data_IF_660898387536
#
_entry.id   IF_660898387536
#
_cell.length_a   1.000
_cell.length_b   1.000
_cell.length_c   1.000
_cell.angle_alpha   90.00
_cell.angle_beta   90.00
_cell.angle_gamma   90.00
#
_symmetry.space_group_name_H-M   'P 1'
#
loop_
_entity.id
_entity.type
_entity.pdbx_description
1 polymer ?
#
# COMPACT_ATOMS: atom_id res chain seq x y z
N UNK A 1 14.86 17.40 -16.62
CA UNK A 1 14.49 16.09 -16.25
C UNK A 1 13.23 15.55 -16.53
N UNK A 2 12.88 14.14 -16.77
CA UNK A 2 11.56 13.41 -17.32
C UNK A 2 10.89 13.13 -15.85
N UNK A 3 9.77 13.23 -16.02
CA UNK A 3 8.76 12.84 -15.24
C UNK A 3 7.76 12.19 -15.79
N UNK A 4 6.41 10.74 -15.37
CA UNK A 4 5.51 10.68 -15.57
C UNK A 4 3.93 11.59 -15.30
N UNK A 5 3.22 11.85 -16.32
CA UNK A 5 2.50 12.91 -15.65
C UNK A 5 1.02 11.93 -15.84
N UNK A 6 0.16 12.27 -15.37
CA UNK A 6 -1.22 12.05 -15.89
C UNK A 6 -1.86 13.25 -16.36
N UNK A 7 -2.06 13.08 -17.49
CA UNK A 7 -2.53 14.43 -18.49
C UNK A 7 -4.19 14.50 -18.20
N UNK A 8 -4.79 13.73 -17.77
CA UNK A 8 -6.09 13.86 -17.93
C UNK A 8 -6.82 12.56 -17.32
N UNK A 9 -8.45 12.58 -16.99
CA UNK A 9 -8.78 11.57 -16.26
C UNK A 9 -9.37 10.43 -17.42
N UNK A 10 -8.78 9.02 -17.59
CA UNK A 10 -8.46 8.36 -17.97
C UNK A 10 -8.09 6.75 -17.87
N UNK A 11 -7.78 6.16 -19.12
CA UNK A 11 -7.39 4.93 -19.33
C UNK A 11 -5.42 5.00 -19.53
N UNK A 12 -4.80 4.02 -19.87
CA UNK A 12 -3.51 4.35 -20.46
C UNK A 12 -3.06 5.84 -21.00
N UNK A 13 -4.22 5.72 -22.00
CA UNK A 13 -4.18 7.02 -22.61
C UNK A 13 -4.06 8.48 -21.99
N UNK A 14 -3.84 8.28 -20.86
CA UNK A 14 -3.63 9.51 -19.76
C UNK A 14 -2.42 9.54 -19.39
N UNK A 15 -1.74 8.68 -19.74
CA UNK A 15 -0.13 8.25 -19.10
C UNK A 15 0.70 9.10 -20.54
N UNK A 16 2.04 10.32 -19.92
CA UNK A 16 2.70 10.87 -20.36
C UNK A 16 3.93 11.47 -19.82
N UNK A 17 5.24 11.09 -20.18
CA UNK A 17 6.49 11.28 -20.40
C UNK A 17 6.70 12.40 -20.27
N UNK A 18 7.20 13.78 -19.82
CA UNK A 18 7.10 14.94 -19.68
C UNK A 18 8.69 15.35 -19.07
N UNK A 19 9.22 16.17 -20.45
CA UNK A 19 10.85 17.11 -19.63
C UNK A 19 10.44 17.73 -18.95
N UNK A 20 10.98 18.45 -17.99
CA UNK A 20 11.17 19.56 -17.47
C UNK A 20 12.04 20.17 -16.31
N UNK A 21 13.13 21.31 -15.88
CA UNK A 21 13.71 21.48 -15.62
C UNK A 21 14.02 20.96 -14.11
N UNK A 22 14.91 20.60 -13.55
CA UNK A 22 14.59 19.94 -12.39
C UNK A 22 14.04 20.81 -11.05
N UNK A 23 13.40 20.25 -9.96
CA UNK A 23 12.97 21.15 -9.06
C UNK A 23 14.34 21.78 -7.90
N UNK A 24 14.31 22.50 -7.69
CA UNK A 24 15.63 23.40 -6.80
C UNK A 24 14.85 23.04 -4.87
N UNK A 25 15.49 22.41 -4.21
CA UNK A 25 15.09 22.21 -3.04
C UNK A 25 15.01 23.81 -2.32
N UNK A 26 13.94 23.85 -1.75
CA UNK A 26 13.66 25.27 -0.77
C UNK A 26 14.01 24.94 0.85
N UNK A 27 13.91 25.55 1.82
CA UNK A 27 14.09 25.84 3.53
C UNK A 27 13.76 24.46 3.66
N UNK A 28 14.74 23.55 4.57
CA UNK A 28 13.91 22.18 5.19
C UNK A 28 13.67 21.05 3.98
N UNK A 29 13.99 21.24 2.77
CA UNK A 29 13.69 19.97 1.80
C UNK A 29 15.22 20.02 1.09
N UNK A 30 15.40 18.65 0.71
CA UNK A 30 16.11 17.96 0.11
C UNK A 30 15.37 17.81 -1.61
N UNK A 31 16.77 17.41 -2.57
CA UNK A 31 16.60 16.82 -3.85
C UNK A 31 17.09 15.72 -3.75
N UNK A 32 16.35 14.51 -4.01
CA UNK A 32 16.43 13.54 -4.34
C UNK A 32 16.74 13.14 -5.89
N UNK A 33 17.93 12.21 -6.28
CA UNK A 33 17.88 11.36 -7.50
C UNK A 33 16.90 10.54 -7.05
N UNK A 34 16.06 10.18 -7.58
CA UNK A 34 15.23 8.91 -7.49
C UNK A 34 15.65 7.45 -8.17
N UNK A 35 15.95 6.31 -7.65
CA UNK A 35 16.30 5.56 -8.29
C UNK A 35 15.14 4.15 -8.53
N UNK A 36 14.58 4.21 -7.74
CA UNK A 36 12.58 3.53 -7.55
C UNK A 36 12.12 4.21 -7.06
N UNK A 37 10.38 3.97 -7.94
CA UNK A 37 9.30 4.02 -7.48
C UNK A 37 8.56 3.24 -7.46
N UNK A 38 7.53 3.29 -6.46
CA UNK A 38 6.22 2.26 -5.75
C UNK A 38 5.57 2.75 -6.34
N UNK A 39 4.68 1.31 -7.56
CA UNK A 39 3.21 1.43 -7.68
C UNK A 39 2.51 1.21 -6.93
N UNK A 40 1.43 2.15 -6.59
CA UNK A 40 0.55 1.53 -5.90
C UNK A 40 -1.25 1.38 -6.59
N UNK A 41 -1.69 0.78 -6.07
CA UNK A 41 -3.58 0.66 -6.62
C UNK A 41 -3.81 2.01 -6.61
N UNK A 42 -3.73 2.92 -5.70
CA UNK A 42 -4.39 4.17 -5.14
C UNK A 42 -3.64 4.97 -6.87
N UNK A 43 -2.84 4.99 -7.07
CA UNK A 43 -2.36 5.86 -8.63
C UNK A 43 -2.96 5.13 -9.64
N UNK A 44 -3.30 3.85 -9.71
CA UNK A 44 -4.31 3.74 -11.11
C UNK A 44 -5.39 4.40 -10.79
N UNK A 45 -6.40 4.23 -9.80
CA UNK A 45 -7.66 4.72 -9.13
C UNK A 45 -7.47 6.16 -9.89
N UNK A 46 -6.66 6.99 -9.17
CA UNK A 46 -6.43 8.28 -9.58
C UNK A 46 -6.55 8.94 -11.13
N UNK A 47 -5.48 8.09 -11.52
CA UNK A 47 -5.56 8.05 -13.74
C UNK A 47 -6.78 8.01 -13.70
N UNK A 48 -8.17 7.25 -13.46
CA UNK A 48 -8.93 6.67 -13.31
C UNK A 48 -10.16 7.93 -12.69
N UNK A 49 -9.90 8.74 -11.91
CA UNK A 49 -10.81 10.01 -11.30
C UNK A 49 -11.61 9.17 -10.17
N UNK A 50 -11.08 8.12 -9.84
CA UNK A 50 -11.87 7.04 -8.55
C UNK A 50 -11.33 7.17 -7.56
N UNK A 51 -10.24 8.35 -7.22
CA UNK A 51 -9.55 8.50 -5.82
C UNK A 51 -9.99 9.86 -5.61
N UNK A 52 -10.05 10.11 -3.88
CA UNK A 52 -9.81 11.53 -3.14
C UNK A 52 -9.25 11.51 -2.38
N UNK A 53 -8.65 12.59 -2.52
CA UNK A 53 -8.37 13.76 -3.38
C UNK A 53 -7.60 13.72 -4.69
N UNK A 54 -8.18 13.59 -5.77
CA UNK A 54 -7.17 14.05 -6.79
C UNK A 54 -6.58 15.41 -7.61
N UNK A 55 -5.52 15.19 -7.40
CA UNK A 55 -5.08 17.04 -7.82
C UNK A 55 -5.04 17.39 -9.11
N UNK A 56 -5.13 18.70 -9.62
CA UNK A 56 -5.53 19.11 -10.99
C UNK A 56 -4.57 18.31 -11.97
N UNK A 57 -4.84 18.13 -13.05
CA UNK A 57 -4.38 17.71 -14.58
C UNK A 57 -3.77 18.61 -15.42
N UNK A 58 -2.47 18.39 -15.64
CA UNK A 58 -1.65 17.43 -15.37
C UNK A 58 -0.58 17.20 -14.06
N UNK A 59 -0.88 16.33 -13.02
CA UNK A 59 -0.26 15.80 -11.64
C UNK A 59 0.85 14.99 -12.60
N UNK A 60 2.40 14.53 -11.84
CA UNK A 60 2.90 12.98 -11.42
C UNK A 60 2.55 12.74 -10.36
N UNK A 61 2.05 11.10 -9.97
CA UNK A 61 1.40 9.95 -9.46
C UNK A 61 3.03 9.67 -8.19
N UNK A 62 2.85 8.85 -7.57
CA UNK A 62 3.64 8.25 -7.09
C UNK A 62 3.63 8.90 -5.44
N UNK A 63 3.60 7.86 -4.52
CA UNK A 63 3.54 8.17 -3.04
C UNK A 63 5.13 7.51 -2.17
N UNK A 64 5.79 6.89 -2.65
CA UNK A 64 7.46 6.51 -2.56
C UNK A 64 8.54 6.28 -3.30
N UNK A 65 9.48 6.58 -3.17
CA UNK A 65 10.15 6.21 -3.60
C UNK A 65 11.66 5.81 -2.71
N UNK A 66 12.91 5.65 -3.61
CA UNK A 66 14.08 5.09 -3.07
C UNK A 66 15.35 6.06 -4.43
N UNK A 67 16.31 6.42 -3.10
CA UNK A 67 17.28 7.13 -4.32
C UNK A 67 18.60 7.84 -3.37
N UNK A 68 18.71 8.70 -3.62
CA UNK A 68 20.32 9.25 -3.43
C UNK A 68 19.82 10.77 -3.14
N UNK A 69 20.56 11.47 -2.21
CA UNK A 69 20.40 12.93 -1.89
C UNK A 69 21.20 13.61 -2.96
N UNK A 70 21.16 14.20 -3.47
CA UNK A 70 21.65 15.36 -4.88
C UNK A 70 21.74 16.79 -4.58
N UNK A 71 21.22 16.92 -3.75
CA UNK A 71 20.86 18.40 -3.47
C UNK A 71 20.54 18.71 -1.69
N UNK A 72 20.70 19.46 -1.31
CA UNK A 72 19.96 20.31 0.14
C UNK A 72 19.87 21.59 -0.24
N UNK A 73 18.22 22.39 0.71
CA UNK A 73 18.07 23.38 1.45
C UNK A 73 18.22 23.70 2.35
N UNK A 74 18.10 24.88 2.45
CA UNK A 74 19.00 25.61 4.40
C UNK A 74 18.36 24.58 5.23
N UNK A 75 19.02 24.98 6.07
CA UNK A 75 17.80 24.06 7.14
C UNK A 75 18.12 22.88 7.51
N UNK A 76 19.21 22.42 6.65
CA UNK A 76 19.02 20.49 6.13
C UNK A 76 20.20 20.20 6.88
N UNK A 77 20.10 19.69 8.23
CA UNK A 77 21.56 19.45 8.72
C UNK A 77 21.58 17.86 9.34
N UNK A 78 20.84 17.23 9.35
CA UNK A 78 20.62 15.75 9.66
C UNK A 78 20.60 14.93 8.35
N UNK A 79 21.07 15.51 6.93
CA UNK A 79 21.24 14.83 5.94
C UNK A 79 22.54 15.07 5.25
N UNK A 80 23.10 14.27 4.18
CA UNK A 80 24.29 14.76 3.53
C UNK A 80 23.29 14.61 1.93
N UNK A 81 24.23 15.19 0.98
CA UNK A 81 24.83 14.59 -0.86
C UNK A 81 25.18 13.30 -0.83
N UNK A 82 24.96 12.40 -1.29
CA UNK A 82 25.29 11.25 -1.57
C UNK A 82 24.87 9.99 -0.15
N UNK A 83 23.78 10.43 0.41
CA UNK A 83 23.33 9.67 1.44
C UNK A 83 22.22 8.77 0.66
N UNK A 84 21.81 7.75 0.82
CA UNK A 84 20.80 6.78 0.51
C UNK A 84 19.98 6.96 1.40
N UNK A 85 18.58 6.94 0.67
CA UNK A 85 17.10 7.48 1.71
C UNK A 85 16.07 6.57 0.58
N UNK A 86 14.92 6.41 1.75
CA UNK A 86 13.72 5.80 0.98
C UNK A 86 12.98 7.31 2.07
N UNK A 87 11.90 7.89 0.86
CA UNK A 87 11.36 8.75 1.06
C UNK A 87 9.75 8.90 0.88
N UNK A 88 9.09 9.15 1.71
CA UNK A 88 7.67 9.29 1.65
C UNK A 88 7.44 10.56 1.02
N UNK A 89 6.52 10.43 -0.01
CA UNK A 89 6.64 11.82 -0.74
C UNK A 89 5.20 12.18 -1.00
N UNK A 90 3.60 11.39 -0.72
CA UNK A 90 2.32 11.93 -0.63
C UNK A 90 2.03 12.31 -2.24
N UNK A 91 3.11 12.82 -3.42
CA UNK A 91 2.90 12.64 -4.54
C UNK A 91 4.16 13.00 -5.28
N UNK A 92 4.21 12.90 -6.92
CA UNK A 92 5.31 13.18 -7.34
C UNK A 92 6.46 12.34 -7.48
N UNK A 93 6.72 10.94 -6.80
CA UNK A 93 7.71 10.22 -7.45
C UNK A 93 8.11 9.42 -8.42
N UNK A 94 7.04 9.65 -9.20
CA UNK A 94 7.43 8.85 -10.91
C UNK A 94 7.78 10.21 -11.28
N UNK A 95 8.99 10.54 -11.14
CA UNK A 95 10.15 11.68 -11.73
C UNK A 95 11.39 11.04 -11.74
N UNK A 96 12.27 11.03 -12.10
CA UNK A 96 14.18 11.37 -12.23
C UNK A 96 14.40 12.11 -10.55
N UNK A 97 13.43 13.30 -10.43
CA UNK A 97 14.23 13.69 -9.43
C UNK A 97 13.15 14.73 -9.15
N UNK A 98 13.23 14.71 -7.36
CA UNK A 98 12.20 15.35 -6.88
C UNK A 98 12.69 16.06 -5.45
N UNK A 99 12.01 17.15 -5.24
CA UNK A 99 12.24 17.54 -3.65
C UNK A 99 11.27 17.20 -2.70
N UNK A 100 11.46 16.85 -1.77
CA UNK A 100 10.98 16.33 -0.58
C UNK A 100 11.07 16.76 1.08
N UNK A 101 10.24 17.21 1.84
CA UNK A 101 11.01 17.65 3.30
C UNK A 101 11.75 16.16 3.59
N UNK A 102 12.49 17.62 4.22
CA UNK A 102 13.82 16.23 4.87
C UNK A 102 13.46 15.38 5.78
N UNK A 103 12.47 15.89 6.56
CA UNK A 103 11.71 15.05 7.65
C UNK A 103 10.96 13.66 7.54
N UNK A 104 10.49 13.80 5.91
CA UNK A 104 9.74 12.80 5.11
C UNK A 104 10.55 11.67 4.69
N UNK A 105 12.78 11.90 4.35
CA UNK A 105 13.47 11.16 3.92
C UNK A 105 13.91 10.30 5.05
N UNK A 106 14.46 9.21 5.08
CA UNK A 106 14.57 8.11 6.14
C UNK A 106 16.21 7.43 5.55
N UNK A 107 17.20 7.75 6.15
CA UNK A 107 18.16 7.22 5.62
C UNK A 107 18.70 5.52 5.63
N UNK A 108 19.13 4.98 4.56
CA UNK A 108 18.73 3.56 4.38
C UNK A 108 20.14 3.11 4.64
N UNK A 109 19.72 1.73 4.77
CA UNK A 109 21.27 1.15 5.61
C UNK A 109 22.04 0.44 4.00
N UNK A 110 23.40 0.48 3.40
CA UNK A 110 24.32 -0.13 2.94
C UNK A 110 23.99 -1.48 2.31
N UNK A 111 23.30 -2.21 3.22
CA UNK A 111 22.89 -3.60 2.95
C UNK A 111 21.41 -3.86 2.55
N UNK A 112 21.08 -2.84 2.32
CA UNK A 112 19.16 -2.67 1.85
C UNK A 112 19.22 -2.03 0.60
N UNK A 113 18.73 -3.15 -0.78
CA UNK A 113 18.50 -2.29 -1.59
C UNK A 113 17.56 -1.32 -2.08
N UNK A 114 17.51 -0.51 -3.16
CA UNK A 114 16.31 0.56 -3.34
C UNK A 114 15.38 -0.08 -3.72
N UNK A 115 15.07 -1.55 -4.19
CA UNK A 115 14.28 -2.12 -4.60
C UNK A 115 13.27 -2.60 -3.14
N UNK A 116 13.70 -2.89 -2.11
CA UNK A 116 13.16 -3.06 -0.97
C UNK A 116 12.79 -2.10 -0.09
N UNK A 117 13.92 -0.77 0.02
CA UNK A 117 13.38 0.17 0.63
C UNK A 117 12.55 1.22 0.03
N UNK A 118 11.83 1.17 -1.68
CA UNK A 118 11.00 1.25 -2.69
C UNK A 118 9.64 0.63 -2.36
N UNK A 119 9.98 -0.64 -1.73
CA UNK A 119 8.79 -1.17 -1.95
C UNK A 119 8.07 -1.40 -0.51
N UNK A 120 8.82 -0.91 0.65
CA UNK A 120 8.42 -0.95 2.22
C UNK A 120 7.11 0.50 2.57
N UNK A 121 7.13 1.88 1.81
CA UNK A 121 6.95 2.93 2.84
C UNK A 121 4.89 2.62 3.01
N UNK A 122 4.69 2.98 1.29
CA UNK A 122 3.38 2.64 1.53
C UNK A 122 2.46 1.08 2.02
N UNK A 123 2.74 0.33 1.36
CA UNK A 123 2.13 -0.96 2.07
C UNK A 123 2.15 -1.41 3.44
N UNK A 124 3.85 -0.74 4.09
CA UNK A 124 3.97 -2.04 4.92
C UNK A 124 3.39 -0.56 6.43
N UNK A 125 3.68 0.63 5.89
CA UNK A 125 3.03 1.76 6.75
C UNK A 125 1.53 1.19 7.17
N UNK A 126 0.78 1.16 5.95
CA UNK A 126 -0.67 0.97 6.21
C UNK A 126 -0.80 -0.51 6.90
N UNK A 127 0.08 -1.74 6.31
CA UNK A 127 -0.23 -2.59 7.39
C UNK A 127 0.26 -2.58 8.96
N UNK A 128 1.33 -2.26 9.12
CA UNK A 128 1.63 -1.74 10.51
C UNK A 128 0.67 -0.76 11.24
N UNK A 129 0.36 0.33 10.35
CA UNK A 129 -1.03 1.17 10.82
C UNK A 129 -2.03 0.82 11.88
N UNK A 130 -2.74 -0.06 10.65
CA UNK A 130 -4.19 -1.21 10.80
C UNK A 130 -3.64 -2.09 12.07
N UNK A 131 -2.35 -2.92 12.32
CA UNK A 131 -2.46 -4.24 12.71
C UNK A 131 -1.82 -3.16 14.49
N UNK A 132 -0.45 -2.48 14.38
CA UNK A 132 -0.30 -2.10 15.13
C UNK A 132 -0.92 -0.77 15.91
N UNK A 133 -1.18 0.33 15.08
CA UNK A 133 -1.42 1.72 15.64
C UNK A 133 -3.03 1.74 16.33
N UNK A 134 -3.95 1.30 15.27
CA UNK A 134 -5.32 1.18 15.46
C UNK A 134 -5.52 0.09 16.16
N UNK A 135 -4.86 -1.26 15.90
CA UNK A 135 -5.60 -2.69 15.74
C UNK A 135 -5.00 -3.24 17.27
N UNK A 136 -4.08 -2.71 18.45
CA UNK A 136 -3.32 -3.28 19.27
C UNK A 136 -3.52 -4.35 19.32
N UNK A 137 -2.29 -5.07 18.30
CA UNK A 137 -2.52 -6.62 18.04
C UNK A 137 -1.69 -7.16 19.62
N UNK A 138 -1.92 -8.27 19.64
CA UNK A 138 -1.54 -8.98 20.55
C UNK A 138 -1.22 -10.26 20.14
N UNK A 139 0.08 -10.44 20.62
CA UNK A 139 0.08 -12.26 19.96
C UNK A 139 -0.28 -13.42 20.49
N UNK A 140 -0.33 -14.35 19.12
CA UNK A 140 -1.63 -14.96 19.16
C UNK A 140 -2.48 -14.86 18.36
N UNK A 141 -3.31 -13.51 18.21
CA UNK A 141 -4.21 -12.61 17.19
C UNK A 141 -3.97 -13.55 15.79
N UNK A 142 -5.47 -13.53 15.70
CA UNK A 142 -5.60 -14.29 14.20
C UNK A 142 -5.79 -13.39 13.16
N UNK A 143 -5.26 -13.47 12.11
CA UNK A 143 -5.72 -12.17 10.87
C UNK A 143 -6.27 -12.64 9.67
N UNK A 144 -7.43 -12.13 9.23
CA UNK A 144 -7.57 -12.45 7.76
C UNK A 144 -7.32 -11.10 6.48
N UNK A 145 -6.43 -11.45 5.69
CA UNK A 145 -6.31 -10.34 4.70
C UNK A 145 -6.94 -10.97 3.29
N UNK A 146 -7.26 -10.10 3.04
CA UNK A 146 -7.95 -10.18 1.34
C UNK A 146 -7.06 -9.59 0.68
N UNK A 147 -7.03 -10.16 -1.16
CA UNK A 147 -6.12 -9.38 -1.55
C UNK A 147 -4.35 -9.76 -1.34
N UNK A 148 -4.06 -11.46 -0.66
CA UNK A 148 -3.37 -11.63 0.08
C UNK A 148 -1.60 -11.74 -0.67
N UNK A 149 -2.00 -11.99 -1.99
CA UNK A 149 -0.82 -11.82 -2.85
C UNK A 149 -0.26 -10.41 -3.00
N UNK A 150 -1.04 -9.11 -3.00
CA UNK A 150 -0.53 -8.01 -3.10
C UNK A 150 0.56 -7.91 -2.72
N UNK A 151 0.79 -5.77 -2.74
CA UNK A 151 1.58 -5.36 -1.86
C UNK A 151 1.39 -5.23 -0.26
N UNK A 152 -0.21 -4.87 -0.05
CA UNK A 152 -0.38 -4.89 1.17
C UNK A 152 -0.79 -5.98 2.37
N UNK A 153 -1.06 -6.86 1.32
CA UNK A 153 -1.30 -8.27 1.55
C UNK A 153 0.45 -9.46 2.01
N UNK A 154 1.13 -8.83 1.48
CA UNK A 154 2.40 -9.31 1.65
C UNK A 154 3.12 -9.08 2.87
N UNK A 155 2.68 -7.81 2.87
CA UNK A 155 3.40 -6.70 4.18
C UNK A 155 2.96 -7.06 5.42
N UNK A 156 1.07 -7.63 5.48
CA UNK A 156 0.10 -8.14 6.54
C UNK A 156 1.05 -9.23 6.96
N UNK A 157 1.41 -10.38 5.64
CA UNK A 157 1.67 -11.64 6.61
C UNK A 157 3.21 -11.59 7.21
N UNK A 158 4.18 -10.31 6.99
CA UNK A 158 5.53 -10.44 7.40
C UNK A 158 5.05 -9.78 9.04
N UNK A 159 4.16 -8.52 8.84
CA UNK A 159 4.14 -7.75 10.38
C UNK A 159 3.13 -8.75 11.13
N UNK A 160 2.00 -9.05 10.92
CA UNK A 160 1.42 -10.16 11.84
C UNK A 160 2.17 -11.12 12.33
N UNK A 161 3.12 -12.46 11.58
CA UNK A 161 4.17 -13.27 11.75
C UNK A 161 5.18 -12.37 13.20
N UNK A 162 5.34 -11.57 12.92
CA UNK A 162 6.41 -10.79 13.42
C UNK A 162 5.42 -10.38 14.84
N UNK A 163 4.58 -9.91 15.02
CA UNK A 163 3.88 -9.73 16.25
C UNK A 163 3.43 -10.96 16.42
N UNK A 164 3.50 -11.73 16.42
CA UNK A 164 3.09 -13.34 16.74
C UNK A 164 1.91 -13.50 16.63
N UNK A 165 1.38 -13.96 15.07
CA UNK A 165 -0.13 -14.46 14.55
C UNK A 165 0.22 -15.69 15.30
N UNK A 166 -1.09 -16.01 15.95
CA UNK A 166 -1.14 -17.72 15.81
C UNK A 166 -1.24 -18.52 14.42
N UNK A 167 -2.58 -17.48 13.67
CA UNK A 167 -3.42 -18.26 12.41
C UNK A 167 -3.60 -16.79 11.39
N UNK A 168 -2.82 -16.87 10.21
CA UNK A 168 -3.19 -15.90 9.07
C UNK A 168 -4.16 -16.24 7.55
N UNK A 169 -4.78 -15.73 7.84
CA UNK A 169 -5.65 -16.54 6.20
C UNK A 169 -5.61 -15.13 5.34
N UNK A 170 -5.38 -15.56 4.14
CA UNK A 170 -5.01 -14.99 2.84
C UNK A 170 -6.01 -15.19 1.96
N UNK A 171 -6.73 -14.56 1.25
CA UNK A 171 -7.58 -15.06 0.29
C UNK A 171 -6.89 -14.07 -1.24
N UNK A 172 -6.91 -15.31 -2.10
CA UNK A 172 -6.47 -14.83 -3.09
C UNK A 172 -6.97 -15.70 -4.61
N UNK A 173 -6.65 -15.58 -5.44
CA UNK A 173 -7.21 -16.94 -6.70
C UNK A 173 -6.33 -17.94 -7.23
N UNK A 174 -6.77 -18.83 -7.56
CA UNK A 174 -6.18 -20.38 -7.37
C UNK A 174 -4.94 -19.95 -8.37
N UNK A 175 -4.58 -19.14 -8.91
CA UNK A 175 -3.01 -18.98 -9.69
C UNK A 175 -1.85 -18.44 -8.55
N UNK A 176 -2.71 -17.72 -7.46
CA UNK A 176 -1.23 -17.28 -6.75
C UNK A 176 -1.71 -18.13 -5.11
N UNK A 177 -2.31 -19.95 -5.48
CA UNK A 177 -2.40 -20.35 -3.81
C UNK A 177 -0.53 -20.63 -3.35
N UNK A 178 0.21 -21.12 -3.96
CA UNK A 178 1.63 -21.67 -3.54
C UNK A 178 2.18 -20.49 -3.23
N UNK A 179 1.92 -19.02 -3.99
CA UNK A 179 2.91 -17.82 -3.59
C UNK A 179 2.25 -17.50 -1.99
N UNK A 180 1.06 -17.44 -2.10
CA UNK A 180 0.61 -17.16 -0.98
C UNK A 180 0.60 -18.29 0.58
N UNK A 181 0.59 -19.44 0.12
CA UNK A 181 1.15 -20.45 0.98
C UNK A 181 2.64 -20.57 1.57
N UNK A 182 3.68 -20.02 0.84
CA UNK A 182 5.03 -19.79 0.52
C UNK A 182 5.29 -18.59 1.51
N UNK A 183 4.17 -17.84 1.87
CA UNK A 183 4.04 -16.14 3.18
C UNK A 183 3.69 -16.71 4.25
N UNK A 184 3.52 -17.77 4.32
CA UNK A 184 2.71 -18.84 5.51
C UNK A 184 1.75 -18.64 5.72
N UNK A 185 0.52 -18.23 5.07
CA UNK A 185 -0.33 -17.85 5.19
C UNK A 185 -1.31 -19.20 5.24
N UNK A 186 -2.58 -19.37 5.80
CA UNK A 186 -3.58 -20.26 5.01
C UNK A 186 -4.30 -19.85 4.20
N UNK A 187 -4.20 -20.78 2.82
CA UNK A 187 -4.36 -19.57 2.02
C UNK A 187 -6.26 -20.32 1.40
N UNK A 188 -6.87 -19.08 1.31
CA UNK A 188 -8.33 -19.94 0.91
C UNK A 188 -8.53 -19.37 -0.81
N UNK A 189 -9.15 -19.80 -1.65
CA UNK A 189 -9.54 -19.39 -2.51
C UNK A 189 -10.90 -18.88 -2.66
N UNK A 190 -10.26 -17.57 -3.26
CA UNK A 190 -11.61 -16.01 -2.93
C UNK A 190 -12.68 -16.67 -4.28
N UNK A 191 -13.01 -17.40 -5.06
CA UNK A 191 -14.00 -17.73 -6.33
C UNK A 191 -15.12 -18.95 -5.74
N UNK A 192 -13.91 -20.01 -5.26
CA UNK A 192 -14.35 -21.59 -4.32
C UNK A 192 -14.92 -21.62 -3.36
N UNK A 193 -14.37 -20.82 -2.32
CA UNK A 193 -14.08 -20.91 -0.86
C UNK A 193 -14.74 -19.72 -0.42
N UNK A 194 -16.19 -20.81 0.98
CA UNK A 194 -16.35 -19.29 1.90
C UNK A 194 -15.85 -18.94 2.96
N UNK A 195 -14.72 -17.92 2.79
CA UNK A 195 -13.75 -17.75 4.23
C UNK A 195 -14.36 -17.10 4.96
N UNK A 196 -15.94 -16.72 5.29
CA UNK A 196 -16.44 -16.61 6.96
C UNK A 196 -16.59 -18.32 7.37
N UNK A 197 -16.98 -19.23 6.43
CA UNK A 197 -16.40 -20.70 7.24
C UNK A 197 -15.43 -20.86 7.55
N UNK A 198 -14.94 -20.68 6.94
CA UNK A 198 -13.37 -21.10 6.94
C UNK A 198 -12.43 -20.63 7.65
N UNK A 199 -12.78 -19.02 8.24
CA UNK A 199 -12.30 -18.78 9.10
C UNK A 199 -12.85 -19.06 10.78
N UNK A 200 -14.35 -19.51 10.54
CA UNK A 200 -15.34 -19.90 12.05
C UNK A 200 -14.63 -21.54 11.97
N UNK A 201 -14.09 -21.97 11.27
CA UNK A 201 -14.37 -23.71 11.59
C UNK A 201 -12.94 -23.81 12.15
N UNK A 202 -11.76 -23.14 11.18
CA UNK A 202 -10.48 -23.07 12.05
C UNK A 202 -10.22 -22.24 13.10
N UNK A 203 -11.28 -21.59 13.94
CA UNK A 203 -11.21 -20.88 14.99
C UNK A 203 -12.10 -21.40 16.00
N UNK A 204 -12.47 -22.52 16.17
CA UNK A 204 -13.30 -23.26 17.06
C UNK A 204 -14.71 -21.98 16.78
N UNK A 205 -14.90 -21.82 15.74
CA UNK A 205 -15.88 -21.12 15.86
C UNK A 205 -16.15 -19.63 15.88
N UNK A 206 -15.38 -19.13 16.40
CA UNK A 206 -15.14 -17.99 17.55
C UNK A 206 -14.63 -16.76 16.04
N UNK A 207 -13.71 -17.01 15.15
CA UNK A 207 -13.54 -16.27 14.21
C UNK A 207 -12.62 -15.26 14.51
N UNK A 208 -11.83 -14.74 13.62
CA UNK A 208 -10.73 -13.61 13.34
C UNK A 208 -10.74 -12.35 14.28
N UNK A 209 -9.53 -11.84 14.98
CA UNK A 209 -9.59 -10.97 15.51
C UNK A 209 -9.00 -9.68 14.83
N UNK A 210 -8.45 -10.15 13.25
CA UNK A 210 -8.26 -8.39 12.43
C UNK A 210 -8.71 -9.42 11.31
N UNK A 211 -9.25 -8.46 10.58
CA UNK A 211 -9.54 -8.57 9.16
C UNK A 211 -9.53 -7.20 8.42
N UNK A 212 -9.11 -7.45 7.03
CA UNK A 212 -8.18 -6.03 6.31
C UNK A 212 -8.88 -6.40 4.87
N UNK A 213 -9.88 -5.43 4.71
CA UNK A 213 -10.58 -5.33 3.85
C UNK A 213 -10.42 -4.14 2.03
N UNK A 214 -9.69 -4.02 1.31
CA UNK A 214 -9.10 -3.51 0.35
C UNK A 214 -10.30 -3.51 -0.60
N UNK A 215 -11.41 -4.42 -0.12
CA UNK A 215 -12.30 -4.98 -1.53
C UNK A 215 -13.25 -3.97 -1.84
N UNK A 216 -14.00 -3.39 -0.44
CA UNK A 216 -15.23 -2.27 -0.49
C UNK A 216 -16.59 -3.15 -0.84
N UNK A 217 -17.60 -2.08 -0.87
CA UNK A 217 -18.82 -2.66 -1.30
C UNK A 217 -19.40 -3.51 -0.20
N UNK A 218 -20.14 -4.40 -0.61
CA UNK A 218 -20.69 -5.39 0.11
C UNK A 218 -20.05 -6.79 0.49
N UNK A 219 -18.78 -6.52 -0.22
CA UNK A 219 -17.82 -7.59 0.53
C UNK A 219 -17.49 -7.26 2.27
N UNK A 220 -17.58 -6.15 2.20
CA UNK A 220 -17.37 -5.50 3.79
C UNK A 220 -17.66 -5.62 5.01
N UNK A 221 -19.07 -6.41 4.78
CA UNK A 221 -19.87 -7.03 5.83
C UNK A 221 -19.68 -8.87 6.11
N UNK A 222 -19.34 -9.34 4.61
CA UNK A 222 -18.95 -10.54 4.74
C UNK A 222 -17.55 -10.60 5.67
N UNK A 223 -16.54 -9.34 5.63
CA UNK A 223 -15.45 -9.54 6.42
C UNK A 223 -15.75 -9.45 7.79
N UNK A 224 -17.10 -8.23 8.26
CA UNK A 224 -17.42 -7.81 9.51
C UNK A 224 -17.81 -9.75 9.80
N UNK A 225 -18.66 -10.20 9.16
CA UNK A 225 -18.83 -11.66 9.74
C UNK A 225 -17.71 -12.85 10.11
N UNK A 226 -16.52 -12.74 9.48
CA UNK A 226 -15.85 -13.72 9.76
C UNK A 226 -14.87 -13.01 11.23
N UNK A 227 -15.51 -11.74 11.60
CA UNK A 227 -14.65 -11.08 13.17
C UNK A 227 -15.54 -11.87 14.07
N UNK A 228 -14.47 -12.11 15.09
CA UNK A 228 -15.04 -12.50 16.55
C UNK A 228 -15.49 -11.74 17.41
N UNK A 229 -15.82 -11.90 18.58
CA UNK A 229 -16.21 -10.75 19.67
C UNK A 229 -14.73 -10.05 19.95
N UNK A 230 -14.98 -8.76 19.89
CA UNK A 230 -13.56 -7.78 19.96
C UNK A 230 -13.08 -8.01 18.98
N UNK A 231 -13.20 -8.50 17.67
CA UNK A 231 -12.51 -8.12 16.34
C UNK A 231 -12.90 -6.94 15.64
N UNK A 232 -11.68 -6.74 15.11
CA UNK A 232 -11.60 -5.41 14.39
C UNK A 232 -11.27 -5.23 12.50
N UNK A 233 -12.35 -5.08 11.70
CA UNK A 233 -12.23 -4.59 10.37
C UNK A 233 -11.78 -3.51 9.83
N UNK A 234 -10.90 -3.90 8.60
CA UNK A 234 -10.37 -2.22 8.57
C UNK A 234 -10.67 -2.23 7.11
N UNK A 235 -11.35 -1.08 6.54
CA UNK A 235 -11.61 -0.62 5.36
C UNK A 235 -10.59 -0.02 4.68
N UNK A 236 -9.55 -0.56 4.08
CA UNK A 236 -8.30 0.59 3.11
C UNK A 236 -8.70 0.76 2.04
N UNK A 237 -9.65 0.15 1.31
CA UNK A 237 -9.55 0.19 -0.03
C UNK A 237 -11.19 0.08 -0.63
N UNK A 238 -11.38 0.25 -2.28
CA UNK A 238 -12.36 -0.08 -3.01
C UNK A 238 -12.09 -0.51 -4.40
N UNK A 239 -11.44 -1.89 -4.41
CA UNK A 239 -10.90 -2.48 -5.80
C UNK A 239 -12.31 -2.97 -6.14
N UNK A 240 -13.07 -3.04 -5.50
CA UNK A 240 -14.42 -3.62 -6.30
C UNK A 240 -15.13 -2.40 -7.33
N UNK A 241 -14.47 -1.21 -7.14
CA UNK A 241 -14.84 0.23 -8.20
C UNK A 241 -14.28 -0.01 -9.31
N UNK A 242 -13.34 -0.67 -9.42
CA UNK A 242 -12.34 -0.81 -10.95
C UNK A 242 -12.47 -2.23 -10.85
N UNK A 243 -12.56 -1.77 -12.74
CA UNK A 243 -12.84 -3.12 -13.79
C UNK A 243 -12.41 -3.58 -14.61
N UNK A 244 -10.76 -3.44 -14.70
CA UNK A 244 -9.62 -3.55 -15.87
C UNK A 244 -9.10 -1.98 -16.00
N UNK A 245 -8.52 -1.71 -16.68
CA UNK A 245 -8.14 -0.30 -16.83
C UNK A 245 -8.78 0.93 -17.15
N UNK A 246 -9.94 0.65 -17.60
CA UNK A 246 -10.70 1.48 -17.80
C UNK A 246 -12.09 1.92 -16.98
N UNK A 247 -12.16 3.16 -17.38
CA UNK A 247 -12.82 3.80 -15.86
C UNK A 247 -14.37 3.28 -16.26
N UNK A 248 -14.81 2.59 -14.55
CA UNK A 248 -16.21 2.64 -14.92
C UNK A 248 -17.14 3.24 -13.89
N UNK A 249 -17.97 4.60 -14.23
CA UNK A 249 -18.28 5.24 -13.08
C UNK A 249 -19.90 4.29 -12.34
N UNK A 250 -20.64 3.63 -13.54
CA UNK A 250 -21.64 2.58 -13.04
C UNK A 250 -21.29 1.86 -11.82
N UNK A 251 -19.94 1.10 -12.55
CA UNK A 251 -19.22 0.10 -10.96
C UNK A 251 -18.53 0.48 -9.95
N UNK A 252 -18.04 2.00 -10.11
CA UNK A 252 -18.28 2.81 -8.94
C UNK A 252 -19.48 3.56 -7.96
N UNK A 253 -20.31 3.57 -8.69
CA UNK A 253 -21.78 4.03 -8.21
C UNK A 253 -22.22 2.75 -7.30
N UNK A 254 -22.60 1.46 -8.05
CA UNK A 254 -22.46 0.26 -7.68
C UNK A 254 -22.47 -0.05 -6.33
N UNK A 255 -20.65 -0.10 -6.12
CA UNK A 255 -19.60 -0.28 -5.01
C UNK A 255 -20.49 0.71 -4.03
N UNK A 256 -20.30 1.93 -4.20
CA UNK A 256 -20.85 2.82 -3.32
C UNK A 256 -22.40 2.69 -2.58
N UNK A 257 -23.09 2.29 -3.23
CA UNK A 257 -24.69 1.62 -3.32
C UNK A 257 -24.78 0.57 -2.30
N UNK A 258 -23.77 0.00 -2.91
CA UNK A 258 -24.16 -1.75 -2.25
C UNK A 258 -22.95 -1.24 -0.88
N UNK A 259 -22.30 -0.97 -0.36
CA UNK A 259 -21.01 -0.49 0.45
C UNK A 259 -22.15 -0.67 2.18
N UNK A 260 -22.04 -1.55 2.66
CA UNK A 260 -22.73 -1.43 4.30
C UNK A 260 -22.37 0.18 5.18
N UNK A 261 -24.01 -0.08 5.96
CA UNK A 261 -23.50 1.05 6.52
C UNK A 261 -23.71 0.13 8.02
N UNK A 262 -22.99 0.56 8.78
CA UNK A 262 -22.58 0.27 10.36
C UNK A 262 -23.26 0.99 10.98
N UNK A 263 -24.00 0.28 12.12
CA UNK A 263 -25.23 0.76 12.46
C UNK A 263 -24.05 0.62 14.18
N UNK A 264 -24.25 1.57 14.91
CA UNK A 264 -23.60 1.34 16.46
C UNK A 264 -24.31 0.46 17.41
N UNK A 265 -25.70 0.69 17.71
CA UNK A 265 -26.28 -0.60 18.31
C UNK A 265 -25.78 -2.09 17.78
N UNK A 266 -25.52 -2.23 16.19
CA UNK A 266 -25.50 -3.68 16.03
C UNK A 266 -23.89 -4.08 16.36
N UNK A 267 -23.16 -2.66 16.85
CA UNK A 267 -22.00 -3.22 16.62
C UNK A 267 -21.78 -3.26 17.90
N UNK A 268 -22.49 -2.63 19.33
CA UNK A 268 -22.65 -3.20 20.29
C UNK A 268 -23.01 -4.10 21.11
N UNK A 269 -23.85 -4.67 20.57
CA UNK A 269 -24.90 -6.11 20.56
C UNK A 269 -23.48 -7.21 19.93
N UNK A 270 -22.74 -6.59 18.65
CA UNK A 270 -21.48 -7.91 18.79
C UNK A 270 -20.56 -7.34 19.02
N UNK A 271 -20.04 -6.56 19.56
CA UNK A 271 -18.60 -6.25 20.56
C UNK A 271 -17.38 -6.26 19.25
N UNK A 272 -17.75 -5.75 18.29
CA UNK A 272 -16.73 -5.67 16.81
C UNK A 272 -16.25 -4.17 16.44
N UNK A 273 -15.22 -4.00 16.40
CA UNK A 273 -14.95 -2.41 15.31
C UNK A 273 -15.03 -2.28 14.06
N UNK A 274 -14.88 -1.40 13.45
CA UNK A 274 -14.80 -0.61 12.18
C UNK A 274 -13.81 0.48 11.90
N UNK A 275 -12.86 0.12 11.50
CA UNK A 275 -12.19 0.90 10.51
C UNK A 275 -12.31 1.78 9.29
N UNK A 276 -12.10 2.64 8.88
CA UNK A 276 -12.05 3.15 7.81
C UNK A 276 -10.52 3.69 7.40
N UNK A 277 -9.67 3.31 6.56
CA UNK A 277 -8.44 3.64 6.58
C UNK A 277 -7.92 4.32 5.34
N UNK A 278 -7.47 5.55 5.36
CA UNK A 278 -7.29 6.21 4.15
C UNK A 278 -5.44 7.28 4.71
N UNK A 279 -4.54 6.31 4.36
CA UNK A 279 -3.07 6.62 5.15
C UNK A 279 -2.86 8.46 4.27
N UNK A 280 -3.11 8.27 2.83
CA UNK A 280 -2.71 9.84 2.38
C UNK A 280 -3.40 10.75 2.93
N UNK A 281 -4.39 10.66 3.49
CA UNK A 281 -5.40 12.21 4.37
C UNK A 281 -4.98 11.81 6.21
N UNK A 282 -4.03 10.85 6.43
CA UNK A 282 -3.70 11.00 7.52
C UNK A 282 -2.54 12.23 7.48
N UNK A 283 -2.72 12.72 8.78
CA UNK A 283 -2.61 14.32 9.41
C UNK A 283 -1.02 14.23 9.91
N UNK A 284 -1.14 12.98 10.98
CA UNK A 284 -0.07 13.42 11.95
C UNK A 284 1.22 12.53 11.47
N UNK A 285 1.93 13.44 11.38
CA UNK A 285 3.01 13.37 10.91
C UNK A 285 4.47 12.77 11.61
N UNK A 286 3.84 12.32 12.90
CA UNK A 286 4.82 12.34 13.97
C UNK A 286 4.74 10.61 14.58
N UNK A 287 3.58 10.26 14.34
CA UNK A 287 2.90 8.76 14.31
C UNK A 287 3.87 7.97 13.21
N UNK A 288 3.19 8.96 11.72
CA UNK A 288 3.95 8.11 10.71
C UNK A 288 5.59 7.99 10.37
N UNK A 289 6.27 9.22 11.32
CA UNK A 289 7.32 8.88 11.21
C UNK A 289 7.89 7.68 12.11
N UNK A 290 7.56 8.09 13.26
CA UNK A 290 7.59 6.69 14.29
C UNK A 290 7.52 5.56 13.68
N UNK A 291 6.21 5.08 13.14
CA UNK A 291 6.04 3.66 12.35
C UNK A 291 7.01 3.65 11.20
N UNK A 292 7.71 4.09 10.79
CA UNK A 292 8.85 4.54 9.63
C UNK A 292 9.89 4.13 10.12
N UNK A 293 10.14 4.44 11.04
CA UNK A 293 11.27 4.31 12.05
C UNK A 293 11.30 2.74 12.74
N UNK A 294 10.43 2.11 13.32
CA UNK A 294 10.04 0.95 13.68
C UNK A 294 10.05 -0.13 12.02
N UNK A 295 9.62 0.66 11.45
CA UNK A 295 9.55 -0.23 9.90
C UNK A 295 11.29 -0.34 8.87
N UNK A 296 11.52 0.74 9.46
CA UNK A 296 13.49 0.91 8.67
C UNK A 296 14.39 0.11 9.80
N UNK A 297 13.97 0.17 10.82
CA UNK A 297 14.24 -1.19 12.05
C UNK A 297 13.84 -2.55 11.88
N UNK A 298 13.05 -2.32 11.62
CA UNK A 298 12.32 -4.29 11.24
C UNK A 298 13.25 -4.71 9.80
N UNK A 299 13.23 -3.54 9.03
CA UNK A 299 13.38 -3.94 7.88
C UNK A 299 15.57 -4.27 7.86
N UNK A 300 16.15 -3.41 8.79
CA UNK A 300 17.81 -3.32 8.74
C UNK A 300 18.08 -4.93 9.14
N UNK A 301 16.88 -5.21 10.60
CA UNK A 301 17.08 -6.88 11.19
C UNK A 301 16.39 -8.02 10.27
N UNK A 302 16.48 -7.60 9.29
CA UNK A 302 15.64 -8.70 8.61
C UNK A 302 14.74 -9.59 9.00
N UNK A 303 13.64 -8.68 9.89
CA UNK A 303 12.59 -8.74 10.38
C UNK A 303 11.47 -9.05 9.41
N UNK A 304 11.58 -7.95 8.64
CA UNK A 304 10.25 -8.09 7.25
C UNK A 304 11.63 -7.89 6.33
N UNK A 305 10.89 -8.42 4.76
CA UNK A 305 11.78 -8.43 3.47
C UNK A 305 10.71 -8.07 2.88
N UNK A 306 10.46 -6.96 2.19
CA UNK A 306 9.34 -6.29 1.06
C UNK A 306 9.60 -6.90 0.03
N UNK A 307 8.49 -7.80 -0.68
CA UNK A 307 8.28 -8.47 -1.68
C UNK A 307 8.10 -7.87 -2.66
N UNK A 308 9.01 -7.52 -3.86
CA UNK A 308 9.43 -6.98 -5.25
C UNK A 308 8.73 -8.46 -6.16
N UNK A 309 7.76 -7.75 -6.83
CA UNK A 309 7.73 -9.34 -7.77
C UNK A 309 7.88 -8.83 -9.25
N UNK A 310 8.40 -7.27 -9.49
CA UNK A 310 9.01 -6.82 -11.09
C UNK A 310 9.11 -5.48 -10.89
N UNK A 311 10.09 -5.07 -11.60
CA UNK A 311 10.76 -3.82 -11.70
C UNK A 311 10.36 -3.56 -13.30
N UNK A 312 9.91 -2.36 -13.64
CA UNK A 312 9.65 -2.02 -14.91
C UNK A 312 10.37 -0.44 -15.06
N UNK A 313 11.14 -0.60 -16.33
CA UNK A 313 11.38 1.07 -16.85
C UNK A 313 10.46 1.89 -16.43
N UNK A 314 10.69 3.70 -16.18
CA UNK A 314 9.87 4.52 -16.17
C UNK A 314 8.97 4.42 -16.87
N UNK A 315 9.87 4.35 -18.25
CA UNK A 315 9.00 4.77 -19.44
C UNK A 315 7.54 3.58 -19.92
N UNK A 316 8.08 2.68 -19.38
CA UNK A 316 7.11 1.18 -19.36
C UNK A 316 5.58 1.35 -18.18
N UNK A 317 5.37 2.65 -17.65
CA UNK A 317 4.48 3.06 -16.92
C UNK A 317 3.23 2.34 -16.99
N UNK A 318 2.63 2.27 -18.20
CA UNK A 318 1.91 2.03 -18.65
C UNK A 318 1.59 0.63 -18.42
N UNK A 319 2.39 -0.29 -19.09
CA UNK A 319 2.44 -1.87 -18.93
C UNK A 319 2.60 -2.10 -17.80
N UNK A 320 3.68 -1.50 -16.59
CA UNK A 320 3.28 -1.87 -15.32
C UNK A 320 2.04 -1.61 -14.21
N UNK A 321 1.08 -0.68 -14.70
CA UNK A 321 0.28 -0.50 -14.68
C UNK A 321 -0.90 -1.19 -15.31
N UNK A 322 -0.98 -1.97 -16.43
CA UNK A 322 -1.45 -2.89 -16.75
C UNK A 322 -1.20 -4.11 -15.90
N UNK A 323 -0.15 -4.54 -15.72
CA UNK A 323 0.19 -5.83 -14.97
C UNK A 323 -0.31 -5.81 -14.22
N UNK A 324 -0.66 -4.90 -13.30
CA UNK A 324 -1.42 -4.41 -11.77
C UNK A 324 -2.73 -5.12 -12.06
N UNK A 325 -3.35 -4.00 -12.74
CA UNK A 325 -4.83 -4.22 -13.46
C UNK A 325 -4.89 -5.92 -13.77
N UNK A 326 -4.11 -6.41 -14.58
CA UNK A 326 -4.32 -8.09 -14.82
C UNK A 326 -4.46 -8.69 -13.09
N UNK A 327 -4.14 -8.20 -12.54
CA UNK A 327 -4.21 -8.87 -11.28
C UNK A 327 -2.63 -10.09 -11.07
N UNK A 328 -1.94 -9.53 -12.06
CA UNK A 328 -0.61 -10.74 -12.01
C UNK A 328 0.19 -10.36 -10.94
N UNK A 329 0.51 -9.55 -10.41
CA UNK A 329 1.34 -9.03 -9.62
C UNK A 329 1.18 -10.01 -8.22
N UNK A 330 2.75 -10.21 -7.72
CA UNK A 330 2.75 -11.18 -6.55
C UNK A 330 3.87 -10.13 -5.52
N UNK A 331 2.97 -9.41 -4.67
CA UNK A 331 3.97 -8.29 -4.11
C UNK A 331 3.96 -6.93 -5.14
N UNK A 332 4.83 -5.92 -4.73
CA UNK A 332 4.97 -4.51 -5.50
C UNK A 332 5.84 -4.53 -6.36
N UNK A 333 5.21 -4.05 -7.19
CA UNK A 333 5.77 -3.56 -8.70
C UNK A 333 6.44 -1.81 -8.75
N UNK A 334 7.50 -2.05 -9.36
CA UNK A 334 8.24 -0.99 -8.96
C UNK A 334 8.90 -0.07 -10.55
N UNK A 335 9.01 1.27 -10.21
CA UNK A 335 9.56 1.30 -11.74
C UNK A 335 11.04 1.77 -11.23
N UNK A 336 11.74 1.55 -12.31
CA UNK A 336 13.22 2.00 -12.49
C UNK A 336 13.52 3.39 -13.47
N UNK A 337 13.93 4.26 -12.40
CA UNK A 337 14.77 5.42 -12.87
C UNK A 337 15.86 6.03 -12.43
N UNK A 338 16.56 5.02 -12.52
CA UNK A 338 18.00 4.89 -12.27
C UNK A 338 18.99 5.40 -13.57
N UNK A 339 19.57 6.23 -12.95
CA UNK A 339 20.86 6.93 -14.38
C UNK A 339 21.18 5.52 -15.43
N UNK A 340 21.37 6.41 -16.50
CA UNK A 340 22.08 4.59 -17.37
C UNK A 340 23.26 5.04 -17.45
#
# INVERSE_FOLDING_TARGET
MRRVAYTKRGGMEAISIIEEDAPQPKVGEVLLEVHRAGINFADLMMRQGLYSPVPPFPFTPGYEVSGIISGLGDGVDQLTIGERVVGLCGMGGYAEQMVLPANRCFPLPDNISFDAAAALPVTYLTAHHMLSHLGNFHSGDTVLVHHAAGGVGTATSQLAKALGASLIFGTASSGKAEFVRSLGMRYIDREEEDFVEICKQETDGKGVHHALDPVGGKHMMRSYKALRSGGRLYCFGGSAAVKGSKRSIITAAWMMFTTPKFNPFKMMSSNKAVFGIHMGTWKDEDILRNQMKDLGRMLAEGTIDPVVDKVFRFEEVADAQQYIHDRKNRGKVLLDFSPQ
#
